data_IF_450006261008
#
_entry.id   IF_450006261008
#
_cell.length_a   1.000
_cell.length_b   1.000
_cell.length_c   1.000
_cell.angle_alpha   90.00
_cell.angle_beta   90.00
_cell.angle_gamma   90.00
#
_symmetry.space_group_name_H-M   'P 1'
#
loop_
_entity.id
_entity.type
_entity.pdbx_description
1 polymer ?
#
# COMPACT_ATOMS: atom_id res chain seq x y z
N UNK A 1 -11.71 -18.57 8.20
CA UNK A 1 -12.07 -17.57 8.52
C UNK A 1 -12.27 -16.11 7.11
N UNK A 2 -13.24 -15.30 6.77
CA UNK A 2 -13.33 -14.97 6.27
C UNK A 2 -12.52 -13.31 6.22
N UNK A 3 -11.94 -12.80 5.58
CA UNK A 3 -11.29 -11.74 4.97
C UNK A 3 -12.48 -10.47 5.86
N UNK A 4 -13.72 -10.97 5.90
CA UNK A 4 -14.59 -9.70 6.73
C UNK A 4 -14.12 -9.69 8.44
N UNK A 5 -13.84 -11.20 8.76
CA UNK A 5 -13.76 -11.10 10.22
C UNK A 5 -12.48 -10.23 10.93
N UNK A 6 -11.39 -9.92 10.20
CA UNK A 6 -10.57 -8.97 10.70
C UNK A 6 -10.25 -7.72 10.02
N UNK A 7 -11.44 -7.39 9.25
CA UNK A 7 -11.72 -5.98 8.63
C UNK A 7 -12.34 -5.10 9.63
N UNK A 8 -13.16 -5.69 10.68
CA UNK A 8 -14.19 -5.16 11.46
C UNK A 8 -13.31 -4.83 12.91
N UNK A 9 -13.00 -3.26 13.11
CA UNK A 9 -12.67 -2.91 14.32
C UNK A 9 -13.43 -3.04 15.27
N UNK A 10 -13.59 -3.48 16.72
CA UNK A 10 -14.68 -3.63 17.52
C UNK A 10 -14.79 -2.14 18.15
N UNK A 11 -16.33 -1.98 17.93
CA UNK A 11 -16.73 -0.60 18.66
C UNK A 11 -16.20 -0.20 19.63
N UNK A 12 -15.56 -0.71 20.68
CA UNK A 12 -14.78 -0.96 22.01
C UNK A 12 -13.77 -0.05 21.48
N UNK A 13 -12.61 -0.86 21.13
CA UNK A 13 -11.41 -0.20 20.33
C UNK A 13 -11.46 0.96 20.02
N UNK A 14 -12.63 1.04 19.01
CA UNK A 14 -12.48 2.84 18.02
C UNK A 14 -12.84 3.80 19.09
N UNK A 15 -13.79 3.38 19.78
CA UNK A 15 -14.06 4.18 21.09
C UNK A 15 -13.02 4.51 22.28
N UNK A 16 -12.09 3.53 22.51
CA UNK A 16 -10.89 3.32 23.21
C UNK A 16 -9.77 4.29 22.83
N UNK A 17 -9.40 4.06 21.22
CA UNK A 17 -8.47 5.21 20.52
C UNK A 17 -9.28 6.25 20.39
N UNK A 18 -10.27 7.10 20.06
CA UNK A 18 -11.08 8.13 20.34
C UNK A 18 -10.21 8.61 21.21
N UNK A 19 -10.90 8.16 22.77
CA UNK A 19 -10.56 8.74 24.23
C UNK A 19 -9.39 8.96 24.06
N UNK A 20 -8.27 7.75 23.97
CA UNK A 20 -6.66 8.16 24.18
C UNK A 20 -6.41 9.09 22.93
N UNK A 21 -6.65 8.82 22.48
CA UNK A 21 -6.02 10.52 21.02
C UNK A 21 -6.53 11.35 21.80
N UNK A 22 -7.36 11.71 22.09
CA UNK A 22 -8.10 13.46 23.02
C UNK A 22 -7.13 13.42 24.30
N UNK A 23 -6.99 12.50 24.90
CA UNK A 23 -6.09 12.46 25.87
C UNK A 23 -4.66 12.45 25.82
N UNK A 24 -4.01 12.19 24.82
CA UNK A 24 -2.73 12.20 24.46
C UNK A 24 -2.76 13.96 23.67
N UNK A 25 -3.86 14.61 23.29
CA UNK A 25 -3.76 15.97 22.61
C UNK A 25 -3.94 16.70 24.05
N UNK A 26 -4.38 16.53 24.70
CA UNK A 26 -4.55 17.40 26.08
C UNK A 26 -3.04 17.51 26.87
N UNK A 27 -2.30 16.28 27.12
CA UNK A 27 -1.40 16.18 27.41
C UNK A 27 -0.25 16.77 26.77
N UNK A 28 -0.11 16.89 25.41
CA UNK A 28 0.36 18.11 24.86
C UNK A 28 0.43 19.11 25.02
N UNK A 29 -1.18 19.92 24.98
CA UNK A 29 -0.99 21.30 25.33
C UNK A 29 -0.90 21.41 26.93
N UNK A 30 -1.08 20.51 28.07
CA UNK A 30 -0.60 20.85 29.09
C UNK A 30 1.28 20.93 28.96
N UNK A 31 1.60 19.92 28.55
CA UNK A 31 3.27 20.19 28.01
C UNK A 31 3.98 21.29 27.63
N UNK A 32 3.09 21.56 26.45
CA UNK A 32 3.75 23.52 26.21
C UNK A 32 3.56 24.30 27.17
N UNK A 33 2.34 23.91 27.56
CA UNK A 33 1.92 25.46 29.00
C UNK A 33 2.93 25.77 29.44
N UNK A 34 3.62 23.90 30.36
CA UNK A 34 4.13 23.89 31.44
C UNK A 34 5.74 25.05 30.77
N UNK A 35 6.23 24.12 29.41
CA UNK A 35 7.48 24.71 29.07
C UNK A 35 6.90 26.65 28.55
N UNK A 36 5.86 26.79 27.96
CA UNK A 36 5.73 28.20 27.90
C UNK A 36 6.12 28.60 29.53
N UNK A 37 5.32 28.54 30.55
CA UNK A 37 5.85 28.69 31.65
C UNK A 37 7.48 29.21 32.12
N UNK A 38 8.27 28.28 32.14
CA UNK A 38 9.25 27.63 31.92
C UNK A 38 10.20 29.11 31.70
N UNK A 39 9.69 29.00 29.89
CA UNK A 39 10.49 30.18 29.25
C UNK A 39 10.19 32.40 29.66
N UNK A 40 8.91 31.78 30.48
CA UNK A 40 8.54 33.35 30.70
C UNK A 40 9.55 33.58 32.57
N UNK A 41 9.63 32.45 32.79
CA UNK A 41 10.22 32.36 34.49
C UNK A 41 12.14 33.10 33.91
N UNK A 42 12.34 32.64 32.84
CA UNK A 42 13.97 32.63 32.34
C UNK A 42 13.99 33.95 31.66
N UNK A 43 12.82 34.42 30.95
CA UNK A 43 12.43 35.97 30.43
C UNK A 43 12.69 37.03 31.73
N UNK A 44 11.90 36.45 32.58
CA UNK A 44 11.70 37.62 33.64
C UNK A 44 13.23 37.15 34.66
N UNK A 45 13.51 36.74 34.01
CA UNK A 45 15.21 36.79 35.06
C UNK A 45 16.13 37.15 34.59
N UNK A 46 16.22 36.81 33.28
CA UNK A 46 17.46 37.07 32.35
C UNK A 46 17.21 38.33 31.08
N UNK A 47 15.74 38.99 31.43
CA UNK A 47 15.12 39.43 30.01
C UNK A 47 15.40 38.82 28.41
N UNK A 48 14.30 40.04 27.66
CA UNK A 48 14.22 38.75 26.53
C UNK A 48 15.86 38.81 25.55
N UNK A 49 15.95 37.32 25.47
CA UNK A 49 17.74 36.89 24.85
C UNK A 49 17.25 37.17 23.63
N UNK A 50 17.48 38.81 23.04
CA UNK A 50 17.96 39.23 21.98
C UNK A 50 18.95 38.48 21.05
N UNK A 51 19.74 37.86 21.36
CA UNK A 51 20.98 37.43 20.98
C UNK A 51 21.28 36.09 20.40
N UNK A 52 20.86 34.86 21.00
CA UNK A 52 20.69 33.60 20.79
C UNK A 52 19.37 32.93 20.84
N UNK A 53 18.15 33.46 20.39
CA UNK A 53 17.29 32.92 20.09
C UNK A 53 16.71 32.73 21.12
N UNK A 54 15.36 32.72 21.25
CA UNK A 54 14.20 32.38 21.75
C UNK A 54 14.33 31.17 22.20
N UNK A 55 13.75 30.25 22.99
CA UNK A 55 13.73 28.61 23.12
C UNK A 55 12.90 28.20 22.11
N UNK A 56 12.26 29.01 21.42
CA UNK A 56 11.75 28.45 20.37
C UNK A 56 10.37 27.66 20.17
N UNK A 57 9.96 27.50 21.44
CA UNK A 57 8.99 25.99 21.45
C UNK A 57 7.83 26.44 21.21
N UNK A 58 7.14 27.60 20.65
CA UNK A 58 6.40 28.38 20.84
C UNK A 58 6.06 29.37 19.55
N UNK A 59 7.11 29.50 18.95
CA UNK A 59 6.92 30.53 17.46
C UNK A 59 6.78 29.63 16.26
N UNK A 60 5.61 30.09 16.23
CA UNK A 60 5.41 29.84 14.23
C UNK A 60 6.57 29.73 14.01
N UNK A 61 6.75 28.38 13.22
CA UNK A 61 7.89 28.36 12.26
C UNK A 61 7.15 28.72 10.89
N UNK A 62 8.51 29.64 10.08
CA UNK A 62 7.62 30.22 9.09
C UNK A 62 7.55 29.60 7.58
N UNK A 63 8.08 28.03 7.86
CA UNK A 63 7.55 26.91 7.00
C UNK A 63 6.46 25.92 7.32
N UNK A 64 5.70 26.64 8.43
CA UNK A 64 4.50 26.02 8.82
C UNK A 64 2.95 26.75 8.44
N UNK A 65 3.24 27.58 7.74
CA UNK A 65 2.04 28.34 7.51
C UNK A 65 0.92 28.35 8.08
N UNK A 66 1.69 29.16 9.39
CA UNK A 66 1.40 29.88 10.51
C UNK A 66 1.28 28.93 11.41
N UNK A 67 0.77 27.65 11.84
CA UNK A 67 0.61 26.32 12.51
C UNK A 67 1.65 27.18 13.26
N UNK A 68 1.14 26.68 14.87
CA UNK A 68 2.11 26.44 16.47
C UNK A 68 2.81 24.94 15.97
N UNK A 69 3.84 25.34 16.92
CA UNK A 69 4.47 23.67 17.44
C UNK A 69 3.33 22.66 17.81
N UNK A 70 2.79 23.15 18.58
CA UNK A 70 1.70 22.05 19.34
C UNK A 70 1.02 21.66 18.09
N UNK A 71 0.30 22.90 17.28
CA UNK A 71 -0.65 22.05 16.47
C UNK A 71 0.20 21.11 15.08
N UNK A 72 1.51 21.43 14.72
CA UNK A 72 2.14 20.07 14.22
C UNK A 72 2.52 19.11 14.70
N UNK A 73 2.68 18.96 16.06
CA UNK A 73 2.83 17.78 16.88
C UNK A 73 1.51 17.02 16.78
N UNK A 74 0.33 17.64 17.14
CA UNK A 74 -1.17 17.08 17.23
C UNK A 74 -1.11 16.19 16.05
N UNK A 75 -1.15 17.40 15.02
CA UNK A 75 -1.25 16.89 13.30
C UNK A 75 -0.22 15.76 12.91
N UNK A 76 1.14 15.40 13.50
CA UNK A 76 1.44 14.29 12.95
C UNK A 76 0.82 13.03 14.21
N UNK A 77 0.63 13.49 15.25
CA UNK A 77 0.04 12.32 15.96
C UNK A 77 -1.55 11.71 15.29
N UNK A 78 -2.04 13.04 14.37
CA UNK A 78 -3.29 12.57 13.77
C UNK A 78 -3.21 11.43 12.95
N UNK A 79 -1.85 12.29 12.15
CA UNK A 79 -1.57 11.29 10.71
C UNK A 79 -1.17 10.17 10.94
N UNK A 80 -0.19 9.76 12.14
CA UNK A 80 -0.18 8.17 12.57
C UNK A 80 -0.72 7.56 12.68
N UNK A 81 -2.10 7.90 13.31
CA UNK A 81 -3.25 7.43 13.58
C UNK A 81 -4.47 6.43 12.27
N UNK A 82 -4.20 7.84 11.47
CA UNK A 82 -4.79 7.81 10.46
C UNK A 82 -4.23 6.57 9.17
N UNK A 83 -2.65 6.38 9.05
CA UNK A 83 -1.87 5.47 8.71
C UNK A 83 -2.05 4.06 9.86
N UNK A 84 -1.95 4.01 10.83
CA UNK A 84 -2.29 2.93 11.22
C UNK A 84 -3.38 2.14 10.84
N UNK A 85 -4.56 3.01 11.33
CA UNK A 85 -5.91 2.32 11.21
C UNK A 85 -6.18 1.93 9.22
N UNK A 86 -5.49 2.48 8.53
CA UNK A 86 -5.59 1.99 7.26
C UNK A 86 -4.30 1.24 6.51
N UNK A 87 -3.07 0.74 7.89
CA UNK A 87 -2.84 -0.26 7.83
C UNK A 87 -3.26 -1.94 8.40
N UNK A 88 -4.57 -1.65 9.35
CA UNK A 88 -5.50 -2.40 9.49
C UNK A 88 -5.98 -2.57 8.85
N UNK A 89 -6.24 -2.40 7.89
CA UNK A 89 -7.59 -2.65 6.87
C UNK A 89 -6.93 -3.91 5.73
N UNK A 90 -5.51 -3.61 5.52
CA UNK A 90 -4.74 -3.87 4.80
C UNK A 90 -4.86 -3.76 3.57
N UNK A 91 -5.26 -2.33 3.31
CA UNK A 91 -5.68 -1.77 2.27
C UNK A 91 -4.11 -1.43 1.03
N UNK A 92 -3.39 -1.45 1.63
CA UNK A 92 -1.90 -1.69 0.89
C UNK A 92 -1.73 -2.87 -0.14
N UNK A 93 -2.15 -3.64 0.42
CA UNK A 93 -2.37 -5.02 0.14
C UNK A 93 -3.66 -5.35 -1.06
N UNK A 94 -4.87 -4.81 -0.37
CA UNK A 94 -5.88 -5.13 -1.21
C UNK A 94 -6.17 -4.27 -2.47
N UNK A 95 -6.04 -2.97 -2.60
CA UNK A 95 -6.27 -1.66 -3.13
C UNK A 95 -5.31 -2.07 -4.55
N UNK A 96 -5.41 -1.37 -5.60
CA UNK A 96 -4.68 -0.47 -6.86
C UNK A 96 -3.70 -0.02 -6.43
N UNK A 97 -2.89 0.17 -6.94
CA UNK A 97 -1.40 1.65 -6.88
C UNK A 97 -1.73 2.59 -7.07
N UNK A 98 -3.21 2.85 -8.21
CA UNK A 98 -3.53 4.29 -8.13
C UNK A 98 -4.53 4.68 -6.99
N UNK A 99 -5.35 3.79 -6.37
CA UNK A 99 -6.40 4.13 -5.08
C UNK A 99 -4.90 3.97 -4.12
N UNK A 100 -4.04 3.36 -3.73
CA UNK A 100 -3.41 3.34 -2.43
C UNK A 100 -2.78 4.90 -2.60
N UNK A 101 -1.85 5.32 -4.29
CA UNK A 101 -1.43 6.44 -4.26
C UNK A 101 -2.54 7.85 -3.71
N UNK A 102 -3.86 7.90 -3.98
CA UNK A 102 -4.89 8.37 -4.11
C UNK A 102 -4.94 8.79 -2.14
N UNK A 103 -4.95 7.48 -1.74
CA UNK A 103 -4.85 7.25 0.04
C UNK A 103 -3.69 8.02 0.59
N UNK A 104 -2.98 7.93 -0.37
CA UNK A 104 -1.74 8.41 0.48
C UNK A 104 -1.30 9.57 0.36
N UNK A 105 -1.19 10.52 -0.96
CA UNK A 105 -1.39 12.34 -1.48
C UNK A 105 -2.65 12.43 -0.32
N UNK A 106 -3.45 11.88 -0.01
CA UNK A 106 -4.96 12.69 0.90
C UNK A 106 -4.25 12.63 2.08
N UNK A 107 -3.92 11.89 2.55
CA UNK A 107 -2.94 11.82 3.97
C UNK A 107 -1.30 12.95 4.09
N UNK A 108 -0.96 13.30 3.38
CA UNK A 108 -0.21 13.84 3.02
C UNK A 108 -0.57 15.57 3.07
N UNK A 109 -1.50 15.73 2.15
CA UNK A 109 -1.93 16.86 2.30
C UNK A 109 -2.46 17.60 3.52
N UNK A 110 -3.15 17.04 4.16
CA UNK A 110 -2.99 17.34 6.01
C UNK A 110 -4.68 17.54 6.09
N UNK A 111 -5.67 17.38 4.57
CA UNK A 111 -7.13 17.43 5.60
C UNK A 111 -7.36 16.37 5.81
N UNK A 112 -6.53 15.60 7.08
CA UNK A 112 -7.33 14.74 7.48
C UNK A 112 -8.70 14.73 8.39
N UNK A 113 -9.42 14.06 8.52
CA UNK A 113 -10.65 13.72 9.65
C UNK A 113 -10.03 13.94 10.81
N UNK A 114 -11.20 14.15 11.85
CA UNK A 114 -10.95 13.86 13.34
C UNK A 114 -10.62 13.14 13.62
N UNK A 115 -10.08 12.41 14.66
CA UNK A 115 -9.98 11.03 15.31
C UNK A 115 -11.17 10.89 16.08
N UNK A 116 -12.22 10.58 15.50
CA UNK A 116 -13.44 10.47 16.33
C UNK A 116 -13.83 9.11 16.26
N UNK A 117 -14.75 8.13 16.66
CA UNK A 117 -15.30 7.14 16.55
C UNK A 117 -15.90 7.13 15.45
N UNK A 118 -16.85 7.98 14.82
CA UNK A 118 -17.52 8.32 13.94
C UNK A 118 -16.70 8.48 12.66
N UNK A 119 -15.69 9.06 12.34
CA UNK A 119 -14.44 8.89 11.50
C UNK A 119 -14.13 7.73 11.19
N UNK A 120 -13.57 7.27 12.23
CA UNK A 120 -13.07 5.93 12.11
C UNK A 120 -13.79 4.82 11.73
N UNK A 121 -15.44 4.69 12.25
CA UNK A 121 -16.26 4.06 11.90
C UNK A 121 -16.60 3.96 10.59
N UNK A 122 -16.79 5.24 10.07
CA UNK A 122 -17.13 5.51 8.38
C UNK A 122 -15.83 4.90 7.46
N UNK A 123 -14.87 5.00 7.78
CA UNK A 123 -13.47 4.42 7.05
C UNK A 123 -13.67 3.11 7.12
N UNK A 124 -14.03 2.46 8.00
CA UNK A 124 -14.17 0.81 7.67
C UNK A 124 -15.40 0.26 7.19
N UNK A 125 -16.81 1.17 7.43
CA UNK A 125 -17.64 0.85 7.03
C UNK A 125 -17.50 1.07 5.19
N UNK A 126 -17.27 2.72 4.82
CA UNK A 126 -16.83 2.95 3.30
C UNK A 126 -15.92 1.67 3.14
N UNK A 127 -15.02 1.22 3.36
CA UNK A 127 -14.05 0.06 2.72
C UNK A 127 -14.66 -1.40 2.62
N UNK A 128 -15.64 -1.74 3.97
CA UNK A 128 -16.58 -3.10 3.59
C UNK A 128 -17.47 -2.59 2.08
N UNK A 129 -17.82 -1.56 2.62
CA UNK A 129 -18.64 -1.31 1.12
C UNK A 129 -18.33 -1.37 -0.24
N UNK A 130 -16.79 -0.86 0.02
CA UNK A 130 -16.17 -0.88 -1.77
C UNK A 130 -15.47 -2.24 -1.95
N UNK A 131 -15.50 -2.89 -0.93
CA UNK A 131 -14.42 -4.22 -1.13
C UNK A 131 -14.53 -4.71 -2.55
N UNK A 132 -15.70 -5.25 -3.24
CA UNK A 132 -15.71 -5.69 -4.33
C UNK A 132 -15.12 -4.58 -5.41
N UNK A 133 -15.43 -3.78 -5.32
CA UNK A 133 -14.54 -2.43 -6.30
C UNK A 133 -13.45 -2.65 -6.12
N UNK A 134 -12.87 -2.37 -5.09
CA UNK A 134 -11.21 -2.65 -4.29
C UNK A 134 -10.57 -3.77 -5.31
N UNK A 135 -10.97 -5.05 -4.85
CA UNK A 135 -10.98 -6.48 -5.44
C UNK A 135 -10.66 -6.23 -6.42
N UNK A 136 -11.70 -5.35 -7.18
CA UNK A 136 -12.23 -5.77 -9.31
C UNK A 136 -10.88 -4.81 -9.76
N UNK A 137 -10.60 -3.18 -8.93
CA UNK A 137 -9.43 -2.79 -9.43
C UNK A 137 -8.25 -3.75 -9.59
N UNK A 138 -8.03 -4.03 -8.60
CA UNK A 138 -7.01 -5.02 -7.79
C UNK A 138 -6.18 -6.15 -9.68
N UNK A 139 -7.50 -6.65 -9.73
CA UNK A 139 -7.77 -7.60 -10.75
C UNK A 139 -7.56 -6.96 -11.82
N UNK A 140 -7.90 -5.96 -12.54
CA UNK A 140 -8.00 -5.22 -13.33
C UNK A 140 -6.08 -4.48 -13.98
N UNK A 141 -5.51 -4.05 -12.76
CA UNK A 141 -4.32 -3.91 -12.26
C UNK A 141 -3.22 -4.80 -13.25
N UNK A 142 -3.49 -5.94 -12.80
CA UNK A 142 -3.14 -7.65 -12.83
C UNK A 142 -3.19 -7.87 -14.21
N UNK A 143 -4.09 -7.91 -14.93
CA UNK A 143 -5.04 -8.07 -16.43
C UNK A 143 -4.10 -7.39 -16.85
N UNK A 144 -4.24 -6.35 -16.64
CA UNK A 144 -3.11 -4.86 -17.42
C UNK A 144 -2.03 -5.18 -17.24
N UNK A 145 -0.83 -5.25 -16.55
CA UNK A 145 0.08 -6.43 -16.35
C UNK A 145 0.44 -7.15 -17.19
N UNK A 146 -0.42 -8.48 -16.85
CA UNK A 146 -0.50 -9.68 -18.07
C UNK A 146 -0.55 -9.61 -19.16
N UNK A 147 -1.66 -8.62 -19.42
CA UNK A 147 -2.15 -8.48 -20.88
C UNK A 147 -2.17 -6.87 -21.60
N UNK A 148 -0.54 -6.25 -21.65
CA UNK A 148 -0.78 -5.53 -22.04
C UNK A 148 -1.38 -4.57 -22.94
N UNK A 149 -1.94 -3.81 -23.31
CA UNK A 149 -2.51 -3.30 -25.07
C UNK A 149 -1.99 -3.08 -25.65
N UNK A 150 -0.38 -2.93 -25.36
CA UNK A 150 0.70 -2.99 -26.30
C UNK A 150 1.54 -4.24 -26.64
N UNK A 151 1.35 -5.03 -27.68
CA UNK A 151 1.83 -6.74 -27.47
C UNK A 151 3.22 -6.35 -28.06
N UNK A 152 4.24 -6.67 -26.99
CA UNK A 152 5.64 -6.65 -27.71
C UNK A 152 6.24 -8.01 -27.82
N UNK A 153 5.09 -9.28 -28.05
CA UNK A 153 5.98 -10.45 -28.14
C UNK A 153 4.30 -11.50 -28.84
N UNK A 154 4.41 -12.07 -30.29
CA UNK A 154 3.74 -13.44 -31.07
C UNK A 154 2.77 -13.78 -30.13
N UNK A 155 3.54 -14.55 -28.83
CA UNK A 155 3.33 -15.21 -27.97
C UNK A 155 2.51 -14.78 -27.01
N UNK A 156 2.14 -13.56 -26.68
CA UNK A 156 1.11 -12.55 -25.70
C UNK A 156 -0.29 -12.65 -26.86
N UNK A 157 0.28 -12.38 -28.03
CA UNK A 157 -1.27 -13.05 -28.85
C UNK A 157 -1.81 -13.78 -28.87
N UNK A 158 -1.74 -15.13 -28.34
CA UNK A 158 -2.25 -16.54 -28.38
C UNK A 158 -2.96 -16.11 -26.97
N UNK A 159 -2.76 -15.22 -26.33
CA UNK A 159 -3.09 -15.19 -24.54
C UNK A 159 -4.52 -14.40 -24.35
N UNK A 160 -4.66 -13.38 -25.52
CA UNK A 160 -5.93 -12.34 -26.05
C UNK A 160 -6.77 -12.71 -26.58
N UNK A 161 -5.88 -14.51 -26.67
CA UNK A 161 -7.46 -15.42 -27.55
C UNK A 161 -7.98 -16.54 -26.48
N UNK A 162 -7.77 -16.09 -25.06
CA UNK A 162 -8.19 -17.00 -23.95
C UNK A 162 -7.70 -18.72 -24.28
N UNK A 163 -6.27 -18.70 -24.99
CA UNK A 163 -5.28 -20.13 -25.78
C UNK A 163 -4.40 -20.40 -24.70
N UNK A 164 -3.73 -19.50 -24.74
CA UNK A 164 -2.63 -20.22 -24.00
C UNK A 164 -2.36 -19.74 -22.65
N UNK A 165 -1.45 -20.96 -21.91
CA UNK A 165 -0.31 -21.02 -20.46
C UNK A 165 0.64 -20.27 -20.34
N UNK A 166 0.95 -19.57 -21.22
CA UNK A 166 2.13 -18.72 -21.33
C UNK A 166 2.30 -17.11 -21.77
N UNK A 167 3.10 -16.40 -20.59
CA UNK A 167 2.74 -14.82 -20.61
C UNK A 167 4.60 -14.39 -20.94
N UNK A 168 4.76 -13.54 -21.68
CA UNK A 168 6.23 -12.79 -21.45
C UNK A 168 6.38 -11.64 -21.29
N UNK A 169 6.61 -11.32 -19.74
CA UNK A 169 6.44 -10.05 -19.42
C UNK A 169 8.08 -9.45 -19.49
N UNK A 170 8.11 -8.44 -20.49
CA UNK A 170 9.51 -7.80 -20.55
C UNK A 170 9.51 -6.44 -19.44
N UNK A 171 10.75 -6.95 -19.58
CA UNK A 171 11.97 -5.83 -18.36
C UNK A 171 11.42 -5.97 -16.82
N UNK A 172 11.11 -7.02 -16.39
CA UNK A 172 10.55 -7.78 -14.94
C UNK A 172 11.88 -8.50 -14.47
N UNK A 173 12.96 -8.67 -14.90
CA UNK A 173 14.18 -9.59 -13.66
C UNK A 173 15.50 -9.30 -14.30
N UNK A 174 16.71 -9.04 -13.98
CA UNK A 174 17.59 -8.34 -13.84
C UNK A 174 18.60 -9.47 -14.04
N UNK A 175 19.90 -9.44 -14.48
CA UNK A 175 20.74 -10.45 -14.48
C UNK A 175 22.28 -9.71 -13.84
N UNK A 176 22.18 -10.28 -11.92
CA UNK A 176 23.38 -9.70 -11.10
C UNK A 176 24.75 -10.14 -11.75
N UNK A 177 25.49 -9.21 -11.76
CA UNK A 177 26.93 -9.69 -11.39
C UNK A 177 27.86 -10.74 -11.20
N UNK A 178 26.79 -11.72 -10.12
CA UNK A 178 27.11 -12.79 -9.58
C UNK A 178 26.53 -13.78 -10.50
N UNK A 179 26.17 -13.45 -11.78
CA UNK A 179 24.98 -14.82 -12.40
C UNK A 179 24.31 -15.07 -11.97
N UNK A 180 23.38 -14.42 -11.00
CA UNK A 180 22.19 -14.45 -10.49
C UNK A 180 21.00 -14.33 -10.81
N UNK A 181 19.76 -14.31 -11.17
CA UNK A 181 18.98 -13.60 -11.26
C UNK A 181 17.83 -13.35 -10.19
N UNK A 182 17.47 -11.79 -10.59
CA UNK A 182 16.59 -10.97 -9.54
C UNK A 182 15.63 -10.41 -10.55
N UNK A 183 14.80 -9.79 -9.59
CA UNK A 183 13.65 -9.42 -9.85
C UNK A 183 14.09 -8.00 -9.97
N UNK A 184 13.71 -7.56 -11.07
CA UNK A 184 14.11 -5.61 -11.26
C UNK A 184 13.36 -4.65 -10.07
N UNK A 185 14.19 -4.31 -9.29
CA UNK A 185 13.43 -3.35 -7.99
C UNK A 185 12.33 -2.32 -8.60
N UNK A 186 12.24 -1.27 -9.90
CA UNK A 186 10.93 -0.81 -10.35
C UNK A 186 9.96 -1.72 -10.71
N UNK A 187 10.31 -2.90 -10.63
CA UNK A 187 8.94 -3.64 -11.64
C UNK A 187 8.68 -4.76 -10.72
N UNK A 188 8.76 -4.88 -9.25
CA UNK A 188 8.94 -5.74 -8.41
C UNK A 188 6.82 -5.54 -7.83
N UNK A 189 6.74 -4.58 -8.01
CA UNK A 189 5.43 -4.25 -7.20
C UNK A 189 4.33 -4.93 -8.75
N UNK A 190 4.63 -4.97 -9.80
CA UNK A 190 3.74 -5.27 -10.70
C UNK A 190 3.89 -6.90 -10.27
N UNK A 191 5.11 -7.74 -10.00
CA UNK A 191 4.88 -9.16 -9.74
C UNK A 191 4.24 -9.14 -8.45
N UNK A 192 4.05 -8.69 -7.69
CA UNK A 192 3.35 -8.44 -5.88
C UNK A 192 1.85 -7.94 -6.47
N UNK A 193 1.55 -7.16 -7.42
CA UNK A 193 0.05 -7.13 -8.18
C UNK A 193 -0.51 -8.57 -8.97
N UNK A 194 0.23 -9.10 -9.49
CA UNK A 194 -0.02 -10.52 -10.23
C UNK A 194 -0.29 -11.37 -9.41
N UNK A 195 0.71 -11.66 -8.06
CA UNK A 195 0.75 -13.01 -7.43
C UNK A 195 -0.53 -12.77 -6.02
N UNK A 196 -0.71 -11.76 -5.90
CA UNK A 196 -2.01 -11.08 -4.95
C UNK A 196 -3.44 -11.53 -5.36
N UNK A 197 -3.43 -11.11 -6.75
CA UNK A 197 -4.17 -11.44 -7.67
C UNK A 197 -4.82 -12.77 -7.52
N UNK A 198 -3.45 -13.81 -7.68
CA UNK A 198 -4.38 -15.10 -8.52
C UNK A 198 -4.32 -15.70 -6.81
N UNK A 199 -3.80 -15.12 -5.22
CA UNK A 199 -4.28 -15.15 -4.13
C UNK A 199 -5.33 -15.26 -3.89
N UNK A 200 -6.02 -13.93 -4.23
CA UNK A 200 -7.41 -13.82 -4.07
C UNK A 200 -8.59 -14.43 -4.64
N UNK A 201 -7.86 -15.15 -6.20
CA UNK A 201 -9.32 -15.43 -6.89
C UNK A 201 -9.08 -16.96 -6.77
N UNK A 202 -8.04 -17.57 -5.72
CA UNK A 202 -7.86 -19.35 -5.16
C UNK A 202 -8.65 -18.88 -3.41
N UNK A 203 -9.58 -17.87 -3.22
CA UNK A 203 -9.46 -17.62 -2.20
C UNK A 203 -8.54 -17.84 -0.66
N UNK A 204 -7.82 -17.99 -0.93
CA UNK A 204 -6.51 -18.07 0.34
C UNK A 204 -6.31 -16.84 1.22
N UNK A 205 -6.57 -15.70 0.58
CA UNK A 205 -6.48 -14.32 1.02
C UNK A 205 -4.93 -14.21 0.17
N UNK A 206 -4.43 -12.83 0.64
CA UNK A 206 -3.10 -12.23 0.86
C UNK A 206 -2.09 -12.92 1.87
N UNK A 207 -0.90 -13.39 1.34
CA UNK A 207 0.34 -14.28 1.84
C UNK A 207 0.41 -13.02 2.95
N UNK A 208 0.42 -13.73 4.10
CA UNK A 208 0.89 -12.80 5.47
C UNK A 208 2.39 -12.38 5.31
N UNK A 209 2.86 -11.18 5.95
CA UNK A 209 4.37 -10.28 5.58
C UNK A 209 4.58 -9.56 4.24
N UNK A 210 5.35 -9.14 4.32
CA UNK A 210 5.86 -8.34 2.87
C UNK A 210 6.46 -9.53 1.90
N UNK A 211 6.64 -10.40 2.00
CA UNK A 211 6.72 -11.42 0.76
C UNK A 211 6.15 -11.86 0.22
N UNK A 212 6.35 -11.45 -1.39
CA UNK A 212 5.55 -12.35 -2.48
C UNK A 212 6.35 -13.59 -3.00
N UNK A 213 5.34 -14.54 -3.10
CA UNK A 213 5.61 -16.12 -3.27
C UNK A 213 6.61 -16.18 -4.54
N UNK A 214 6.28 -15.19 -5.41
CA UNK A 214 6.87 -14.96 -6.98
C UNK A 214 7.80 -14.33 -6.77
N UNK A 215 8.27 -12.99 -5.80
CA UNK A 215 9.08 -12.74 -6.12
C UNK A 215 10.69 -12.89 -5.46
N UNK A 216 9.94 -14.00 -4.06
CA UNK A 216 10.80 -14.76 -3.66
C UNK A 216 11.83 -15.64 -4.64
N UNK A 217 10.64 -16.77 -5.20
CA UNK A 217 10.88 -17.65 -5.97
C UNK A 217 12.10 -17.41 -7.51
N UNK A 218 11.34 -16.24 -7.97
CA UNK A 218 12.69 -15.91 -8.47
C UNK A 218 13.92 -15.23 -8.12
N UNK A 219 14.01 -13.92 -6.66
CA UNK A 219 15.39 -13.70 -6.14
C UNK A 219 16.08 -14.89 -5.85
N UNK A 220 15.69 -16.11 -5.38
CA UNK A 220 16.01 -17.21 -4.83
C UNK A 220 16.81 -18.61 -6.04
N UNK A 221 16.22 -18.11 -7.13
CA UNK A 221 16.51 -19.06 -8.39
C UNK A 221 17.72 -18.93 -8.80
N UNK A 222 18.72 -18.09 -8.12
CA UNK A 222 20.04 -18.07 -8.46
C UNK A 222 20.38 -18.49 -10.15
N UNK A 223 21.90 -18.74 -10.89
CA UNK A 223 21.38 -18.72 -12.00
C UNK A 223 20.89 -19.82 -13.04
N UNK A 224 20.05 -20.36 -12.70
CA UNK A 224 19.36 -21.07 -13.66
C UNK A 224 18.14 -20.33 -13.64
N UNK A 225 17.66 -19.09 -13.16
CA UNK A 225 16.41 -18.54 -13.70
C UNK A 225 15.32 -19.10 -13.56
N UNK A 226 15.05 -20.15 -13.61
CA UNK A 226 14.09 -20.67 -13.51
C UNK A 226 13.25 -21.40 -11.76
N UNK A 227 11.89 -21.85 -11.64
CA UNK A 227 11.55 -22.06 -10.60
C UNK A 227 10.15 -22.30 -10.69
N UNK A 228 9.59 -22.73 -9.63
CA UNK A 228 7.84 -22.55 -9.60
C UNK A 228 7.06 -22.11 -8.15
N UNK A 229 6.10 -21.63 -8.27
CA UNK A 229 5.14 -21.39 -7.05
C UNK A 229 3.83 -22.08 -7.09
N UNK A 230 3.09 -21.71 -6.34
CA UNK A 230 1.61 -22.97 -6.31
C UNK A 230 0.89 -22.05 -7.79
N UNK A 231 1.11 -21.07 -7.99
CA UNK A 231 0.25 -20.47 -9.58
C UNK A 231 0.98 -20.75 -10.61
N UNK A 232 2.78 -20.52 -10.77
CA UNK A 232 3.04 -19.60 -11.31
C UNK A 232 4.26 -21.18 -11.99
N UNK A 233 4.85 -21.37 -12.84
CA UNK A 233 6.19 -21.87 -13.68
C UNK A 233 6.77 -20.83 -14.02
N UNK A 234 7.79 -20.28 -14.02
CA UNK A 234 8.92 -19.36 -14.42
C UNK A 234 10.06 -19.35 -15.07
N UNK A 235 10.62 -18.35 -15.77
CA UNK A 235 11.61 -18.72 -16.77
C UNK A 235 12.59 -16.82 -16.92
N UNK A 236 13.37 -16.51 -16.42
CA UNK A 236 14.15 -15.80 -16.21
C UNK A 236 15.25 -15.76 -17.49
N UNK A 237 15.06 -14.82 -18.24
CA UNK A 237 15.76 -14.79 -19.28
C UNK A 237 16.95 -13.55 -19.37
N UNK A 238 17.97 -13.63 -19.43
CA UNK A 238 18.89 -12.51 -19.83
C UNK A 238 19.09 -11.57 -20.66
N UNK A 239 17.59 -11.03 -21.73
CA UNK A 239 17.10 -10.14 -21.99
C UNK A 239 16.25 -9.42 -21.56
N UNK A 240 16.34 -10.13 -19.62
CA UNK A 240 15.68 -8.95 -19.15
C UNK A 240 13.83 -9.76 -19.01
N UNK A 241 13.64 -10.54 -20.03
CA UNK A 241 12.24 -10.87 -19.39
C UNK A 241 11.68 -12.03 -18.85
N UNK A 242 10.73 -12.12 -18.20
CA UNK A 242 10.40 -13.38 -17.53
C UNK A 242 9.69 -14.02 -18.43
N UNK A 243 9.59 -15.41 -17.94
CA UNK A 243 8.26 -16.02 -18.80
C UNK A 243 7.71 -16.53 -17.57
N UNK A 244 6.21 -16.38 -17.87
CA UNK A 244 5.45 -17.15 -16.83
C UNK A 244 4.63 -18.42 -17.51
N UNK A 245 4.27 -19.54 -16.94
CA UNK A 245 3.73 -20.27 -17.27
C UNK A 245 2.66 -20.08 -16.27
N UNK A 246 0.84 -20.52 -16.42
CA UNK A 246 -0.01 -20.52 -15.21
C UNK A 246 -0.03 -22.01 -15.19
N UNK A 247 0.00 -22.64 -14.17
CA UNK A 247 -0.52 -23.81 -13.45
C UNK A 247 -1.64 -24.37 -13.29
N UNK A 248 -2.77 -22.62 -12.93
CA UNK A 248 -3.95 -22.43 -12.84
C UNK A 248 -4.61 -21.89 -13.71
N UNK A 249 -5.06 -22.35 -14.55
CA UNK A 249 -5.52 -21.95 -15.83
C UNK A 249 -7.22 -21.64 -15.56
N UNK A 250 -7.80 -22.20 -14.69
CA UNK A 250 -9.23 -21.65 -13.88
C UNK A 250 -9.20 -20.75 -13.17
N UNK A 251 -8.31 -19.87 -12.75
CA UNK A 251 -8.17 -18.98 -11.76
C UNK A 251 -7.32 -17.63 -13.33
N UNK A 252 -7.12 -18.35 -14.13
CA UNK A 252 -6.86 -17.32 -15.21
C UNK A 252 -7.61 -16.88 -15.86
N UNK A 253 -8.87 -17.96 -16.20
CA UNK A 253 -10.34 -17.55 -16.88
C UNK A 253 -10.90 -16.42 -15.78
N UNK A 254 -10.76 -17.39 -14.54
CA UNK A 254 -11.59 -16.27 -13.62
C UNK A 254 -11.14 -14.96 -13.97
N UNK A 255 -10.00 -14.61 -13.63
CA UNK A 255 -9.29 -13.05 -13.93
C UNK A 255 -9.98 -12.40 -15.01
N UNK A 256 -9.92 -13.40 -16.38
CA UNK A 256 -10.45 -12.46 -17.25
C UNK A 256 -11.44 -12.09 -17.67
N UNK A 257 -12.65 -13.44 -16.77
CA UNK A 257 -13.84 -13.13 -16.77
C UNK A 257 -14.42 -11.58 -16.20
N UNK A 258 -13.57 -11.63 -14.88
CA UNK A 258 -14.02 -10.68 -14.36
C UNK A 258 -13.85 -8.97 -14.61
N UNK A 259 -12.70 -9.01 -15.49
CA UNK A 259 -12.03 -8.22 -16.10
C UNK A 259 -12.33 -7.76 -16.97
N UNK A 260 -12.65 -8.88 -17.75
CA UNK A 260 -13.40 -8.92 -19.04
C UNK A 260 -14.77 -8.58 -19.85
N UNK A 261 -15.54 -8.31 -18.56
CA UNK A 261 -16.78 -8.23 -18.78
C UNK A 261 -17.68 -8.82 -20.13
N UNK A 262 -17.11 -10.40 -20.38
CA UNK A 262 -18.03 -11.16 -21.68
C UNK A 262 -17.69 -10.69 -23.16
N UNK A 263 -17.04 -8.92 -22.99
CA UNK A 263 -17.03 -8.91 -24.88
C UNK A 263 -15.75 -8.66 -25.66
N UNK A 264 -14.50 -9.27 -24.83
CA UNK A 264 -13.73 -9.41 -24.75
C UNK A 264 -12.94 -10.66 -25.38
N UNK A 265 -13.44 -11.74 -25.40
CA UNK A 265 -13.26 -13.06 -25.55
C UNK A 265 -14.11 -13.75 -27.08
N UNK A 266 -14.76 -12.80 -27.64
CA UNK A 266 -15.47 -13.18 -28.34
C UNK A 266 -15.14 -12.29 -30.35
N UNK A 267 -14.56 -11.56 -29.86
CA UNK A 267 -13.53 -10.96 -31.04
C UNK A 267 -11.86 -11.37 -31.67
#
# INVERSE_FOLDING_TARGET
MSYLDKSIMPRQTAQELERNFALACDQIHKGYDLLYKAEQLLEATFGKYTRYGDLGVFKADSNSKGKTHVERVINKLKKSVWYKLIGLLEIDKLASKERYDKIQKSLEEGNLPDVTFQEIYALFDSFIQNQDEITKELMQEAFNILFPRHEYYKTNKKHNKGTGNKVILPWKVEHAWNGEFRVSYHREQELVVIDRAFHLLDGKGIPEGYRCPLVDAINTSGSTGKGETEYFKFRACQNRNLHLEFKRMDLLNTLVGVVGGGDKLAA
#
